data_IF_118818753073
#
_entry.id   IF_118818753073
#
_cell.length_a   1.000
_cell.length_b   1.000
_cell.length_c   1.000
_cell.angle_alpha   90.00
_cell.angle_beta   90.00
_cell.angle_gamma   90.00
#
_symmetry.space_group_name_H-M   'P 1'
#
loop_
_entity.id
_entity.type
_entity.pdbx_description
1 polymer ?
#
# COMPACT_ATOMS: atom_id res chain seq x y z
N UNK A 1 -75.95 -24.41 7.80
CA UNK A 1 -74.87 -24.34 8.79
C UNK A 1 -73.48 -24.33 8.53
N UNK A 2 -73.40 -24.02 6.83
CA UNK A 2 -71.98 -24.26 6.23
C UNK A 2 -71.20 -23.19 6.38
N UNK A 3 -71.26 -21.75 6.32
CA UNK A 3 -70.69 -20.92 6.47
C UNK A 3 -69.68 -20.76 7.85
N UNK A 4 -70.45 -21.23 8.86
CA UNK A 4 -69.99 -20.42 9.77
C UNK A 4 -68.53 -21.43 10.10
N UNK A 5 -68.45 -22.80 9.76
CA UNK A 5 -67.81 -23.68 9.69
C UNK A 5 -66.41 -23.13 9.18
N UNK A 6 -66.69 -23.01 7.69
CA UNK A 6 -65.94 -22.22 6.81
C UNK A 6 -64.91 -21.34 7.58
N UNK A 7 -65.51 -20.32 8.08
CA UNK A 7 -64.51 -19.09 8.70
C UNK A 7 -63.99 -19.27 10.01
N UNK A 8 -64.25 -20.44 10.56
CA UNK A 8 -63.83 -20.93 11.53
C UNK A 8 -62.30 -21.39 11.08
N UNK A 9 -62.47 -22.25 10.31
CA UNK A 9 -61.41 -23.16 9.32
C UNK A 9 -60.14 -22.45 8.97
N UNK A 10 -60.73 -21.11 7.79
CA UNK A 10 -60.38 -19.65 7.52
C UNK A 10 -59.11 -18.93 8.43
N UNK A 11 -59.72 -19.06 9.33
CA UNK A 11 -59.45 -18.24 10.57
C UNK A 11 -58.26 -18.88 11.06
N UNK A 12 -58.21 -20.83 11.39
CA UNK A 12 -57.47 -21.01 11.77
C UNK A 12 -55.92 -21.47 11.01
N UNK A 13 -56.59 -21.60 9.93
CA UNK A 13 -55.34 -21.32 8.51
C UNK A 13 -54.29 -20.10 8.40
N UNK A 14 -54.87 -18.98 8.59
CA UNK A 14 -54.29 -17.59 8.45
C UNK A 14 -53.29 -17.57 9.95
N UNK A 15 -54.32 -17.92 11.07
CA UNK A 15 -53.33 -17.67 12.12
C UNK A 15 -52.18 -18.99 12.16
N UNK A 16 -52.40 -19.76 11.97
CA UNK A 16 -51.55 -21.26 11.69
C UNK A 16 -49.53 -20.18 10.33
N UNK A 17 -50.87 -19.93 9.52
CA UNK A 17 -49.42 -19.05 8.61
C UNK A 17 -48.54 -17.75 9.11
N UNK A 18 -49.33 -17.12 10.08
CA UNK A 18 -48.56 -16.04 10.35
C UNK A 18 -47.72 -16.44 11.60
N UNK A 19 -47.84 -17.59 12.52
CA UNK A 19 -47.19 -18.00 13.30
C UNK A 19 -45.60 -18.81 12.60
N UNK A 20 -45.85 -19.09 11.33
CA UNK A 20 -45.00 -20.10 10.41
C UNK A 20 -44.04 -18.73 10.12
N UNK A 21 -45.11 -17.94 9.49
CA UNK A 21 -44.10 -16.40 9.28
C UNK A 21 -43.11 -15.77 9.51
N UNK A 22 -43.69 -15.89 11.19
CA UNK A 22 -43.33 -15.69 12.41
C UNK A 22 -42.11 -16.37 12.72
N UNK A 23 -42.19 -17.38 12.76
CA UNK A 23 -40.41 -18.55 12.90
C UNK A 23 -39.76 -18.59 11.82
N UNK A 24 -40.08 -17.99 10.57
CA UNK A 24 -39.06 -18.15 9.57
C UNK A 24 -38.03 -16.52 9.76
N UNK A 25 -38.89 -15.80 9.99
CA UNK A 25 -37.86 -14.28 9.73
C UNK A 25 -37.12 -14.54 11.16
N UNK A 26 -37.94 -14.81 12.17
CA UNK A 26 -36.85 -15.20 13.44
C UNK A 26 -35.10 -15.74 12.73
N UNK A 27 -35.62 -16.54 12.44
CA UNK A 27 -34.60 -17.62 11.79
C UNK A 27 -33.68 -16.98 10.98
N UNK A 28 -34.32 -16.10 9.76
CA UNK A 28 -33.35 -15.78 8.99
C UNK A 28 -32.76 -14.09 9.30
N UNK A 29 -33.49 -13.97 10.64
CA UNK A 29 -32.37 -12.58 11.57
C UNK A 29 -31.48 -13.41 12.06
N UNK A 30 -31.38 -14.47 13.03
CA UNK A 30 -30.84 -15.23 13.74
C UNK A 30 -29.59 -15.77 12.57
N UNK A 31 -29.58 -15.92 11.10
CA UNK A 31 -28.80 -16.51 10.19
C UNK A 31 -27.99 -15.48 9.76
N UNK A 32 -28.62 -14.09 9.45
CA UNK A 32 -27.62 -12.67 9.29
C UNK A 32 -26.74 -12.47 10.16
N UNK A 33 -27.34 -12.86 11.38
CA UNK A 33 -26.67 -12.16 12.51
C UNK A 33 -25.22 -13.33 12.90
N UNK A 34 -25.64 -14.54 12.70
CA UNK A 34 -24.49 -15.33 12.71
C UNK A 34 -23.35 -15.27 11.39
N UNK A 35 -23.67 -14.62 10.25
CA UNK A 35 -23.17 -14.74 9.37
C UNK A 35 -22.34 -13.33 9.17
N UNK A 36 -22.98 -12.46 9.54
CA UNK A 36 -22.78 -10.55 9.95
C UNK A 36 -21.03 -10.67 10.94
N UNK A 37 -21.70 -11.88 12.61
CA UNK A 37 -20.34 -12.23 13.20
C UNK A 37 -19.42 -12.70 12.62
N UNK A 38 -19.20 -13.25 11.33
CA UNK A 38 -18.30 -13.75 10.59
C UNK A 38 -17.49 -12.66 10.23
N UNK A 39 -16.23 -11.63 11.22
CA UNK A 39 -15.64 -10.61 11.27
C UNK A 39 -14.22 -11.11 10.48
N UNK A 40 -13.98 -11.38 9.34
CA UNK A 40 -12.60 -10.98 8.71
C UNK A 40 -11.65 -10.82 9.37
N UNK A 41 -11.18 -11.68 10.05
CA UNK A 41 -9.57 -10.84 10.96
C UNK A 41 -8.47 -10.91 10.11
N UNK A 42 -8.13 -9.29 9.50
CA UNK A 42 -7.12 -9.28 8.48
C UNK A 42 -6.20 -8.61 9.91
N UNK A 43 -4.90 -9.61 10.15
CA UNK A 43 -4.02 -8.83 10.99
C UNK A 43 -2.73 -8.78 9.88
N UNK A 44 -2.85 -6.89 10.40
CA UNK A 44 -1.48 -6.47 9.11
C UNK A 44 -0.90 -6.29 9.91
N UNK A 45 0.25 -7.07 9.90
CA UNK A 45 1.60 -7.69 11.14
C UNK A 45 2.35 -6.63 10.94
N UNK A 46 2.26 -4.95 11.50
CA UNK A 46 2.98 -4.00 11.32
C UNK A 46 4.48 -4.41 11.71
N UNK A 47 5.11 -5.30 11.41
CA UNK A 47 6.82 -5.54 12.07
C UNK A 47 7.90 -4.45 11.54
N UNK A 48 7.67 -4.37 10.55
CA UNK A 48 8.91 -3.58 9.41
C UNK A 48 8.40 -2.14 9.18
N UNK A 49 7.59 -1.54 9.78
CA UNK A 49 7.55 0.35 9.59
C UNK A 49 8.68 0.83 9.89
N UNK A 50 9.24 1.81 8.98
CA UNK A 50 10.36 2.72 9.38
C UNK A 50 9.99 3.96 9.57
N UNK A 51 10.37 4.72 10.82
CA UNK A 51 10.41 5.95 11.02
C UNK A 51 11.03 6.78 10.08
N UNK A 52 11.77 6.44 8.96
CA UNK A 52 12.73 6.97 8.21
C UNK A 52 12.04 7.42 7.05
N UNK A 53 12.45 8.54 6.13
CA UNK A 53 11.58 9.34 5.29
C UNK A 53 12.60 9.14 4.11
N UNK A 54 12.15 9.13 2.85
CA UNK A 54 12.80 9.50 1.89
C UNK A 54 14.02 10.88 2.00
N UNK A 55 13.72 11.76 2.31
CA UNK A 55 14.60 13.17 3.13
C UNK A 55 16.02 12.99 3.35
N UNK A 56 15.28 12.07 4.90
CA UNK A 56 16.18 11.84 6.01
C UNK A 56 17.09 10.83 5.30
N UNK A 57 17.13 9.09 3.96
CA UNK A 57 17.92 8.72 3.80
C UNK A 57 19.07 9.56 2.86
N UNK A 58 18.40 10.27 1.96
CA UNK A 58 19.08 11.46 1.27
C UNK A 58 20.28 12.45 1.80
N UNK A 59 19.76 12.92 3.23
CA UNK A 59 20.46 13.59 4.08
C UNK A 59 21.77 13.32 4.41
N UNK A 60 21.22 11.82 4.82
CA UNK A 60 22.59 10.82 5.56
C UNK A 60 23.12 10.18 4.61
N UNK A 61 23.25 10.38 2.61
CA UNK A 61 23.88 10.08 2.18
C UNK A 61 23.16 8.18 1.83
N UNK A 62 22.25 8.14 2.07
CA UNK A 62 22.00 6.65 1.94
C UNK A 62 21.15 6.46 0.41
N UNK A 63 21.51 6.66 -0.78
CA UNK A 63 21.59 6.76 -2.10
C UNK A 63 20.76 5.58 -2.86
N UNK A 64 21.29 4.34 -1.97
CA UNK A 64 20.88 3.02 -2.13
C UNK A 64 19.79 2.45 -1.33
N UNK A 65 18.94 3.32 -0.43
CA UNK A 65 18.29 2.72 0.30
C UNK A 65 16.60 3.84 -0.47
N UNK A 66 15.12 3.15 -0.21
CA UNK A 66 14.69 3.67 -0.70
C UNK A 66 13.20 3.28 0.76
N UNK A 67 12.33 4.40 0.74
CA UNK A 67 11.00 3.91 1.95
C UNK A 67 10.21 3.82 0.70
N UNK A 68 9.51 3.01 1.00
CA UNK A 68 7.66 2.91 0.11
C UNK A 68 7.07 1.42 1.14
N UNK A 69 5.47 2.65 1.25
CA UNK A 69 4.75 1.86 1.93
C UNK A 69 5.03 1.77 3.37
N UNK A 70 5.75 2.62 4.20
CA UNK A 70 6.15 2.56 5.01
C UNK A 70 7.40 1.81 5.80
N UNK A 71 7.54 1.36 4.75
CA UNK A 71 8.64 0.07 4.70
C UNK A 71 10.07 0.88 4.07
N UNK A 72 11.56 0.57 4.63
CA UNK A 72 13.13 0.23 4.34
C UNK A 72 13.44 -0.80 3.45
N UNK A 73 13.84 -0.33 1.77
CA UNK A 73 14.36 -1.33 0.93
C UNK A 73 15.45 -1.14 0.90
N UNK A 74 16.30 -1.60 0.41
CA UNK A 74 17.50 -1.78 -0.10
C UNK A 74 17.48 -2.19 -1.49
N UNK A 75 17.82 -0.86 -2.49
CA UNK A 75 18.57 -1.01 -3.77
C UNK A 75 19.41 -2.02 -4.32
N UNK A 76 19.38 -3.14 -5.08
CA UNK A 76 20.40 -3.77 -5.04
C UNK A 76 20.90 -3.80 -6.48
N UNK A 77 21.08 -4.71 -7.20
CA UNK A 77 21.10 -4.55 -9.27
C UNK A 77 19.99 -3.86 -9.91
N UNK A 78 20.86 -3.51 -11.10
CA UNK A 78 19.72 -3.36 -11.88
C UNK A 78 19.14 -4.28 -12.73
N UNK A 79 18.00 -4.36 -12.97
CA UNK A 79 17.05 -5.04 -13.75
C UNK A 79 16.53 -5.02 -14.94
N UNK A 80 16.30 -5.67 -15.91
CA UNK A 80 15.45 -5.68 -17.09
C UNK A 80 13.98 -5.16 -16.95
N UNK A 81 13.47 -4.68 -18.48
CA UNK A 81 11.63 -4.32 -18.13
C UNK A 81 11.05 -5.29 -17.95
N UNK A 82 11.63 -6.87 -18.25
CA UNK A 82 11.01 -7.77 -18.33
C UNK A 82 10.84 -8.15 -17.25
N UNK A 83 11.55 -7.62 -15.82
CA UNK A 83 11.09 -8.60 -14.75
C UNK A 83 10.59 -7.99 -13.82
N UNK A 84 9.99 -6.66 -14.66
CA UNK A 84 8.82 -6.14 -13.45
C UNK A 84 7.49 -6.73 -13.52
N UNK A 85 6.72 -7.00 -12.56
CA UNK A 85 5.47 -7.29 -13.12
C UNK A 85 4.20 -6.21 -12.67
N UNK A 86 3.31 -6.15 -12.33
CA UNK A 86 2.11 -4.98 -11.70
C UNK A 86 2.85 -3.97 -11.34
N UNK A 87 2.07 -3.06 -11.93
CA UNK A 87 2.49 -1.82 -10.72
C UNK A 87 2.02 -1.72 -9.59
N UNK A 88 2.93 -1.56 -8.33
CA UNK A 88 1.91 -2.05 -6.90
C UNK A 88 1.98 -0.14 -6.07
N UNK A 89 2.99 0.49 -6.74
CA UNK A 89 2.41 2.42 -6.67
C UNK A 89 3.72 2.98 -7.07
N UNK A 90 3.84 4.05 -6.36
CA UNK A 90 4.90 4.61 -6.76
C UNK A 90 5.57 5.63 -5.85
N UNK A 91 6.74 5.95 -5.65
CA UNK A 91 7.25 6.77 -4.48
C UNK A 91 7.33 8.27 -5.07
N UNK A 92 7.41 8.98 -6.73
CA UNK A 92 7.12 9.75 -7.30
C UNK A 92 7.95 11.52 -6.62
N UNK A 93 9.01 10.75 -5.84
CA UNK A 93 9.67 12.11 -5.35
C UNK A 93 11.04 12.36 -6.38
N UNK A 94 11.35 13.41 -6.37
CA UNK A 94 12.65 14.30 -6.99
C UNK A 94 13.52 14.56 -5.67
N UNK A 95 14.91 14.38 -5.86
CA UNK A 95 15.82 14.76 -5.09
C UNK A 95 17.00 15.23 -5.73
N UNK A 96 17.48 16.53 -5.60
CA UNK A 96 18.73 16.76 -6.31
C UNK A 96 19.73 16.67 -5.26
N UNK A 97 20.70 15.93 -5.53
CA UNK A 97 22.28 16.00 -4.76
C UNK A 97 23.50 16.68 -5.40
N UNK A 98 24.30 17.17 -4.99
CA UNK A 98 25.42 17.18 -5.08
C UNK A 98 26.40 16.38 -5.61
N UNK A 99 28.07 16.61 -5.82
CA UNK A 99 29.52 16.10 -6.16
C UNK A 99 29.79 15.57 -5.08
N UNK A 100 29.31 16.19 -3.18
CA UNK A 100 29.47 15.40 -2.32
C UNK A 100 28.40 14.80 -1.86
N UNK A 101 27.37 14.74 -2.34
CA UNK A 101 25.96 14.38 -1.75
C UNK A 101 25.13 14.44 -0.97
N UNK A 102 25.47 15.88 -0.73
CA UNK A 102 24.78 16.94 -0.36
C UNK A 102 23.55 17.15 -0.96
N UNK A 103 22.32 17.34 -0.23
CA UNK A 103 20.72 17.52 -0.41
C UNK A 103 21.11 18.74 -0.74
N UNK A 104 20.42 19.49 -2.14
CA UNK A 104 19.78 20.39 -2.61
C UNK A 104 18.22 20.79 -1.78
N UNK A 105 18.31 22.22 -0.64
CA UNK A 105 17.11 22.50 -0.18
C UNK A 105 16.36 23.42 -0.96
N UNK A 106 15.19 23.42 -1.04
CA UNK A 106 14.08 24.06 -1.99
C UNK A 106 14.52 25.71 -2.21
N UNK A 107 15.46 26.29 -1.43
CA UNK A 107 15.49 27.96 -1.49
C UNK A 107 16.82 28.10 -2.22
N UNK A 108 17.59 26.96 -2.23
CA UNK A 108 19.01 26.89 -3.15
C UNK A 108 18.66 26.58 -4.79
N UNK A 109 17.56 25.61 -4.71
CA UNK A 109 16.52 25.48 -6.09
C UNK A 109 15.57 26.58 -6.64
N UNK A 110 15.42 27.83 -5.81
CA UNK A 110 14.71 28.90 -6.63
C UNK A 110 15.98 29.87 -7.01
N UNK A 111 17.18 29.90 -6.38
CA UNK A 111 18.17 30.29 -6.94
C UNK A 111 18.49 30.50 -8.61
N UNK A 112 18.62 31.28 -9.36
CA UNK A 112 19.30 30.99 -10.96
C UNK A 112 20.67 30.12 -10.38
N UNK A 113 20.51 29.13 -11.40
CA UNK A 113 21.98 28.72 -12.00
C UNK A 113 23.24 29.33 -12.99
N UNK A 114 23.52 30.55 -12.27
CA UNK A 114 24.28 31.32 -13.00
C UNK A 114 25.03 32.02 -11.94
N UNK A 115 26.69 31.35 -11.58
CA UNK A 115 27.68 31.67 -11.08
C UNK A 115 28.80 32.37 -11.98
N UNK A 116 28.85 33.49 -11.65
CA UNK A 116 30.39 34.49 -11.81
C UNK A 116 31.76 33.64 -11.20
N UNK A 117 31.50 33.09 -9.83
CA UNK A 117 32.54 32.40 -9.47
C UNK A 117 32.90 30.95 -10.13
N UNK A 118 33.79 30.44 -10.52
CA UNK A 118 33.62 29.02 -10.77
C UNK A 118 33.87 27.80 -9.53
N UNK A 119 34.07 28.54 -8.15
CA UNK A 119 34.50 27.77 -7.19
C UNK A 119 33.12 27.31 -6.49
N UNK A 120 32.49 28.44 -6.98
CA UNK A 120 30.83 28.37 -5.95
C UNK A 120 29.70 27.20 -7.01
N UNK A 121 30.46 26.78 -8.27
CA UNK A 121 29.53 25.85 -9.33
C UNK A 121 29.71 24.53 -8.46
N UNK A 122 28.27 24.48 -8.19
CA UNK A 122 28.36 22.96 -7.15
C UNK A 122 27.28 22.05 -8.65
N UNK A 123 27.21 20.52 -8.36
CA UNK A 123 26.88 19.70 -9.32
C UNK A 123 25.80 19.80 -8.82
N UNK A 124 24.65 19.17 -9.94
CA UNK A 124 23.35 18.92 -9.39
C UNK A 124 22.93 17.85 -10.03
N UNK A 125 23.33 16.98 -9.55
CA UNK A 125 22.83 15.50 -9.48
C UNK A 125 21.17 15.23 -9.46
N UNK A 126 20.03 14.70 -10.04
CA UNK A 126 19.06 14.28 -9.95
C UNK A 126 18.78 12.78 -9.50
N UNK A 127 18.05 12.80 -8.16
CA UNK A 127 17.37 11.46 -7.76
C UNK A 127 16.23 11.15 -8.17
N UNK A 128 15.24 10.75 -9.60
CA UNK A 128 14.16 10.69 -9.38
C UNK A 128 13.25 9.32 -9.23
N UNK A 129 12.72 9.21 -8.47
CA UNK A 129 12.09 8.25 -7.87
C UNK A 129 10.85 8.10 -8.59
N UNK A 130 10.26 6.51 -9.18
CA UNK A 130 9.30 6.46 -10.24
C UNK A 130 8.22 5.42 -9.95
N UNK A 131 7.91 4.77 -10.43
CA UNK A 131 6.76 3.58 -10.35
C UNK A 131 7.72 2.58 -9.34
N UNK A 132 6.64 1.78 -8.74
CA UNK A 132 7.02 0.53 -7.36
C UNK A 132 6.16 -0.95 -8.88
N UNK A 133 7.19 -1.55 -8.40
CA UNK A 133 6.38 -3.01 -9.33
C UNK A 133 6.66 -4.07 -8.19
N UNK A 134 5.65 -5.21 -8.94
CA UNK A 134 5.94 -6.86 -8.22
C UNK A 134 6.93 -7.18 -8.81
N UNK A 135 7.71 -8.14 -8.40
CA UNK A 135 8.43 -8.89 -9.52
C UNK A 135 7.60 -10.26 -10.29
N UNK A 136 8.10 -10.33 -11.22
CA UNK A 136 7.13 -11.45 -11.68
C UNK A 136 7.94 -13.24 -11.47
N UNK A 137 8.99 -13.32 -10.82
CA UNK A 137 9.53 -13.87 -10.45
C UNK A 137 8.41 -14.92 -9.40
N UNK A 138 8.54 -13.89 -8.61
CA UNK A 138 7.55 -14.39 -7.40
C UNK A 138 6.44 -13.26 -6.90
N UNK A 139 5.31 -13.11 -7.27
CA UNK A 139 4.39 -11.81 -7.50
C UNK A 139 3.69 -11.81 -5.81
N UNK A 140 3.42 -13.16 -5.04
CA UNK A 140 3.08 -12.59 -3.92
C UNK A 140 4.50 -12.45 -2.42
N UNK A 141 5.20 -12.51 -2.92
CA UNK A 141 6.50 -12.00 -2.17
C UNK A 141 6.47 -10.67 -2.04
N UNK A 142 6.36 -10.35 -0.59
CA UNK A 142 6.13 -8.94 0.10
C UNK A 142 7.70 -7.91 -0.11
N UNK A 143 8.56 -9.07 0.26
CA UNK A 143 9.56 -8.60 0.90
C UNK A 143 10.62 -8.14 -0.52
N UNK A 144 10.12 -8.05 -1.86
CA UNK A 144 10.84 -7.70 -2.75
C UNK A 144 10.01 -7.01 -3.99
N UNK A 145 10.46 -5.53 -3.91
CA UNK A 145 9.88 -4.90 -5.25
C UNK A 145 10.83 -4.22 -6.32
N UNK A 146 10.23 -3.89 -7.47
CA UNK A 146 11.39 -3.29 -8.04
C UNK A 146 10.92 -2.11 -8.27
N UNK A 147 11.91 -1.34 -8.21
CA UNK A 147 11.77 0.38 -8.39
C UNK A 147 12.43 1.33 -9.32
N UNK A 148 11.89 2.00 -9.65
CA UNK A 148 12.07 2.94 -11.22
C UNK A 148 13.26 3.96 -10.30
N UNK A 149 13.95 4.32 -10.60
CA UNK A 149 15.16 5.05 -10.41
C UNK A 149 16.18 6.22 -11.83
N UNK A 150 15.69 7.36 -11.43
CA UNK A 150 16.35 7.87 -13.11
C UNK A 150 16.01 7.45 -14.42
N UNK A 151 14.47 6.71 -14.09
CA UNK A 151 14.34 5.72 -15.91
C UNK A 151 14.76 4.68 -16.08
N UNK A 152 15.50 3.80 -14.64
CA UNK A 152 15.97 2.74 -14.92
C UNK A 152 15.30 1.62 -13.64
N UNK A 153 15.41 0.58 -13.77
CA UNK A 153 14.75 -0.69 -12.92
C UNK A 153 15.69 -1.12 -11.92
N UNK A 154 15.72 -1.49 -10.55
CA UNK A 154 16.21 -1.65 -9.83
C UNK A 154 15.13 -2.90 -8.54
N UNK A 155 16.09 -4.05 -8.61
CA UNK A 155 15.60 -5.32 -7.75
C UNK A 155 16.02 -4.11 -6.34
N UNK A 156 14.26 -4.22 -5.32
CA UNK A 156 14.75 -3.97 -3.91
C UNK A 156 14.30 -5.14 -2.58
N UNK A 157 15.12 -5.60 -1.48
CA UNK A 157 15.07 -5.91 -0.70
C UNK A 157 14.25 -5.50 0.46
N UNK A 158 13.32 -5.94 1.01
CA UNK A 158 13.15 -5.22 2.62
C UNK A 158 13.89 -5.47 3.37
N UNK A 159 14.18 -4.58 4.08
CA UNK A 159 15.32 -4.40 5.17
C UNK A 159 14.44 -4.61 6.69
N UNK A 160 14.41 -6.05 7.27
CA UNK A 160 14.00 -6.13 8.02
C UNK A 160 14.73 -5.66 9.69
N UNK A 161 13.96 -4.77 10.40
CA UNK A 161 14.15 -4.39 11.70
C UNK A 161 14.55 -5.73 12.50
N UNK A 162 15.75 -6.05 12.41
CA UNK A 162 16.13 -7.08 13.37
C UNK A 162 15.90 -5.95 15.18
N UNK A 163 14.81 -6.41 15.88
CA UNK A 163 14.83 -5.81 17.50
C UNK A 163 16.08 -6.42 18.06
N UNK A 164 16.89 -5.48 17.88
CA UNK A 164 18.26 -5.33 19.25
C UNK A 164 17.18 -5.91 20.46
#
# INVERSE_FOLDING_TARGET
MSLKRCVIILGCFIVLFMLSACQSLTRFKDKVDEETKKTMHFTDDNENETSETMESLIDQGKHDQVVYDGKLYQLQDKVDEDSKGKVIGAIGQTFFIDGDGKRWSEEELKEPYIYIDPDKIRKKNPLRYGKVYSTNEHPDTKDEIIVECNGEYYKADLIKNEKE
#
